data_IF_692282284066
#
_entry.id   IF_692282284066
#
_cell.length_a   1.000
_cell.length_b   1.000
_cell.length_c   1.000
_cell.angle_alpha   90.00
_cell.angle_beta   90.00
_cell.angle_gamma   90.00
#
_symmetry.space_group_name_H-M   'P 1'
#
loop_
_entity.id
_entity.type
_entity.pdbx_description
1 polymer ?
#
# COMPACT_ATOMS: atom_id res chain seq x y z
N UNK A 1 -3.83 2.84 -25.84
CA UNK A 1 -4.75 2.35 -26.27
C UNK A 1 -5.66 3.56 -25.14
N UNK A 2 -5.00 3.95 -23.78
CA UNK A 2 -5.47 5.06 -23.77
C UNK A 2 -6.78 4.72 -22.31
N UNK A 3 -7.38 3.63 -22.21
CA UNK A 3 -8.32 3.18 -21.72
C UNK A 3 -7.70 3.02 -20.06
N UNK A 4 -6.69 3.15 -19.42
CA UNK A 4 -6.30 3.54 -18.22
C UNK A 4 -5.66 4.52 -17.79
N UNK A 5 -6.07 5.55 -17.43
CA UNK A 5 -5.75 6.57 -16.76
C UNK A 5 -4.07 6.84 -16.38
N UNK A 6 -3.18 7.88 -16.19
CA UNK A 6 -2.09 7.98 -15.96
C UNK A 6 -1.77 7.95 -14.38
N UNK A 7 -2.66 8.00 -13.43
CA UNK A 7 -2.24 7.90 -11.90
C UNK A 7 -2.12 6.40 -11.50
N UNK A 8 -3.44 5.24 -12.43
CA UNK A 8 -3.49 4.11 -12.49
C UNK A 8 -2.28 2.98 -12.99
N UNK A 9 -2.09 4.08 -14.00
CA UNK A 9 -0.69 3.30 -14.62
C UNK A 9 0.46 3.42 -13.73
N UNK A 10 0.87 4.67 -13.09
CA UNK A 10 1.54 5.09 -12.05
C UNK A 10 1.59 4.05 -10.58
N UNK A 11 0.16 4.01 -10.69
CA UNK A 11 0.35 2.69 -9.35
C UNK A 11 0.56 1.58 -9.76
N UNK A 12 -0.06 0.90 -10.70
CA UNK A 12 0.78 0.21 -10.82
C UNK A 12 1.80 -0.67 -11.42
N UNK A 13 2.24 0.39 -11.85
CA UNK A 13 4.45 0.71 -12.32
C UNK A 13 4.66 0.32 -10.79
N UNK A 14 4.60 1.25 -9.61
CA UNK A 14 4.98 1.32 -8.93
C UNK A 14 4.99 -0.17 -7.85
N UNK A 15 3.78 -0.36 -7.70
CA UNK A 15 3.08 -1.98 -6.99
C UNK A 15 4.03 -3.28 -7.92
N UNK A 16 4.22 -2.61 -9.31
CA UNK A 16 5.37 -3.88 -9.96
C UNK A 16 6.96 -3.84 -9.70
N UNK A 17 6.96 -2.73 -9.47
CA UNK A 17 8.50 -1.93 -9.16
C UNK A 17 8.85 -2.62 -7.21
N UNK A 18 7.62 -2.14 -6.41
CA UNK A 18 8.00 -2.94 -5.20
C UNK A 18 8.02 -4.09 -5.23
N UNK A 19 7.21 -5.43 -6.19
CA UNK A 19 6.72 -6.23 -5.93
C UNK A 19 7.85 -6.99 -6.11
N UNK A 20 8.72 -6.62 -7.35
CA UNK A 20 10.03 -7.09 -8.20
C UNK A 20 10.77 -6.85 -6.99
N UNK A 21 11.22 -5.79 -6.04
CA UNK A 21 12.42 -5.40 -5.80
C UNK A 21 12.08 -6.58 -4.31
N UNK A 22 10.88 -6.26 -3.61
CA UNK A 22 10.64 -7.64 -2.62
C UNK A 22 10.75 -8.76 -2.70
N UNK A 23 10.59 -9.67 -4.12
CA UNK A 23 10.90 -10.71 -4.52
C UNK A 23 12.65 -10.99 -4.15
N UNK A 24 13.25 -10.00 -4.84
CA UNK A 24 15.07 -10.02 -4.60
C UNK A 24 15.60 -9.91 -3.48
N UNK A 25 14.66 -8.92 -2.61
CA UNK A 25 15.54 -8.54 -1.03
C UNK A 25 15.16 -9.09 0.02
N UNK A 26 15.79 -10.21 0.23
CA UNK A 26 15.99 -11.50 1.43
C UNK A 26 15.38 -10.88 2.60
N UNK A 27 15.08 -9.84 2.97
CA UNK A 27 14.62 -9.31 3.97
C UNK A 27 13.14 -9.56 4.21
N UNK A 28 12.95 -9.46 5.78
CA UNK A 28 11.46 -9.57 5.70
C UNK A 28 11.19 -8.72 6.18
N UNK A 29 9.81 -7.68 6.08
CA UNK A 29 9.13 -6.31 5.73
C UNK A 29 7.98 -6.37 6.80
N UNK A 30 7.66 -5.38 7.24
CA UNK A 30 6.46 -5.22 7.65
C UNK A 30 5.52 -4.39 7.54
N UNK A 31 4.20 -4.03 7.06
CA UNK A 31 3.41 -2.74 6.57
C UNK A 31 3.70 -1.48 7.32
N UNK A 32 5.00 -1.22 8.61
CA UNK A 32 5.27 0.01 9.44
C UNK A 32 6.17 0.12 9.62
N UNK A 33 6.87 -0.31 8.18
CA UNK A 33 8.30 -0.22 8.07
C UNK A 33 8.68 0.94 6.91
N UNK A 34 9.38 1.72 7.04
CA UNK A 34 9.28 2.91 5.93
C UNK A 34 9.89 2.78 4.99
N UNK A 35 10.30 1.50 4.64
CA UNK A 35 10.62 0.92 3.05
C UNK A 35 9.48 0.84 2.13
N UNK A 36 8.52 0.08 3.13
CA UNK A 36 7.06 -0.12 2.90
C UNK A 36 6.02 0.75 3.04
N UNK A 37 6.08 1.63 3.74
CA UNK A 37 5.33 3.23 3.84
C UNK A 37 5.55 3.96 2.99
N UNK A 38 6.72 4.44 2.50
CA UNK A 38 7.23 5.28 1.62
C UNK A 38 6.30 5.13 0.63
N UNK A 39 6.94 3.96 -0.20
CA UNK A 39 6.53 3.98 -1.63
C UNK A 39 4.28 3.78 -1.38
N UNK A 40 4.02 3.42 -0.31
CA UNK A 40 2.53 3.20 -0.16
C UNK A 40 2.09 5.11 -0.12
N UNK A 41 3.13 5.66 0.51
CA UNK A 41 2.42 7.16 0.41
C UNK A 41 2.48 7.70 -1.24
N UNK A 42 3.44 7.29 -2.03
CA UNK A 42 3.18 7.27 -3.48
C UNK A 42 1.96 6.98 -4.35
N UNK A 43 1.25 6.03 -4.13
CA UNK A 43 0.45 5.72 -4.89
C UNK A 43 -1.00 6.62 -4.79
N UNK A 44 -1.73 7.21 -6.01
CA UNK A 44 -2.50 7.52 -6.25
C UNK A 44 -3.72 7.39 -5.53
N UNK A 45 -4.19 5.78 -5.27
CA UNK A 45 -5.06 4.72 -5.23
C UNK A 45 -5.30 5.04 -3.38
N UNK A 46 -4.25 5.16 -2.44
CA UNK A 46 -4.26 6.03 -1.28
C UNK A 46 -4.33 6.97 -0.94
N UNK A 47 -5.84 7.28 -0.87
CA UNK A 47 -6.17 8.47 -0.48
C UNK A 47 -5.77 9.59 0.93
N UNK A 48 -5.27 8.42 1.60
CA UNK A 48 -4.94 8.77 3.12
C UNK A 48 -4.44 7.68 3.63
N UNK A 49 -3.05 7.61 4.23
CA UNK A 49 -2.31 6.54 5.45
C UNK A 49 -2.62 7.05 6.15
N UNK A 50 -2.75 5.89 7.57
CA UNK A 50 -3.37 5.92 9.07
C UNK A 50 -1.75 6.76 9.39
N UNK A 51 -2.38 7.83 10.06
CA UNK A 51 -1.50 9.00 10.75
C UNK A 51 -1.04 7.40 11.56
N UNK A 52 0.91 8.10 11.82
CA UNK A 52 1.50 6.86 12.99
C UNK A 52 0.76 7.62 14.95
N UNK A 53 0.71 6.66 15.31
CA UNK A 53 0.44 7.02 16.98
C UNK A 53 1.68 7.42 16.92
N UNK A 54 1.66 8.32 18.75
CA UNK A 54 2.38 8.42 19.18
C UNK A 54 2.95 7.21 19.95
N UNK A 55 4.11 6.80 19.76
CA UNK A 55 5.02 5.50 20.14
C UNK A 55 5.14 5.89 21.43
N UNK A 56 5.40 4.89 22.56
CA UNK A 56 5.47 5.20 24.10
C UNK A 56 6.70 4.07 24.10
N UNK A 57 8.09 3.80 24.07
CA UNK A 57 9.02 3.05 23.59
C UNK A 57 9.58 2.54 25.44
N UNK A 58 8.87 3.28 26.67
CA UNK A 58 9.30 2.56 27.76
C UNK A 58 8.47 2.02 28.10
N UNK A 59 6.83 1.59 27.51
CA UNK A 59 6.21 0.49 28.24
C UNK A 59 6.19 -0.77 26.93
N UNK A 60 6.74 -1.77 27.02
CA UNK A 60 6.82 -2.45 25.89
C UNK A 60 5.83 -3.30 25.46
N UNK A 61 4.99 -3.40 25.83
CA UNK A 61 3.70 -3.97 26.04
C UNK A 61 2.45 -3.12 24.99
N UNK A 62 2.97 -1.69 25.33
CA UNK A 62 1.66 -0.96 25.16
C UNK A 62 2.02 -0.51 23.63
N UNK A 63 3.50 -0.49 23.47
CA UNK A 63 4.45 -0.70 22.26
C UNK A 63 3.84 -1.56 21.35
N UNK A 64 4.07 -2.52 21.75
CA UNK A 64 3.56 -3.74 20.97
C UNK A 64 1.82 -4.29 20.32
N UNK A 65 1.04 -3.43 21.17
CA UNK A 65 -0.01 -3.05 21.00
C UNK A 65 -0.24 -2.25 19.58
N UNK A 66 0.32 -0.85 20.06
CA UNK A 66 0.47 0.46 19.38
C UNK A 66 0.80 -0.27 18.11
N UNK A 67 1.77 -0.80 17.30
CA UNK A 67 2.38 -1.26 16.34
C UNK A 67 1.90 -2.36 15.79
N UNK A 68 1.01 -3.45 16.45
CA UNK A 68 0.30 -4.29 15.51
C UNK A 68 -1.02 -3.56 15.25
N UNK A 69 -1.94 -2.77 16.38
CA UNK A 69 -2.94 -1.71 15.45
C UNK A 69 -2.32 -1.09 14.43
N UNK A 70 -1.38 -0.09 14.50
CA UNK A 70 -0.68 0.54 13.31
C UNK A 70 -0.70 -0.46 12.21
N UNK A 71 -0.11 -1.77 11.55
CA UNK A 71 0.09 -2.16 10.87
C UNK A 71 -0.93 -2.98 10.41
N UNK A 72 -2.35 -3.12 11.59
CA UNK A 72 -4.02 -3.79 10.85
C UNK A 72 -4.18 -2.09 10.02
N UNK A 73 -4.35 -1.49 10.62
CA UNK A 73 -4.96 -0.29 10.13
C UNK A 73 -4.25 0.00 8.96
N UNK A 74 -2.93 0.21 8.36
CA UNK A 74 -2.40 0.21 7.25
C UNK A 74 -2.56 -0.76 5.86
N UNK A 75 -2.43 -1.97 6.67
CA UNK A 75 -2.85 -3.23 5.73
C UNK A 75 -4.60 -3.08 5.10
N UNK A 76 -5.08 -2.87 6.05
CA UNK A 76 -6.69 -2.27 5.94
C UNK A 76 -6.82 -1.58 4.51
N UNK A 77 -6.00 -0.39 5.14
CA UNK A 77 -6.05 0.91 3.65
C UNK A 77 -5.47 -0.24 2.56
N UNK A 78 -4.57 -0.61 2.85
CA UNK A 78 -4.18 -0.81 1.29
C UNK A 78 -4.84 -2.02 0.56
N UNK A 79 -5.81 -2.89 1.56
CA UNK A 79 -6.40 -3.68 0.65
C UNK A 79 -7.76 -3.10 0.38
N UNK A 80 -8.53 -1.83 1.07
CA UNK A 80 -9.35 -0.81 0.28
C UNK A 80 -9.00 -0.55 -0.78
N UNK A 81 -7.98 0.55 -0.91
CA UNK A 81 -7.32 1.33 -1.90
C UNK A 81 -6.98 0.14 -3.32
N UNK A 82 -6.73 -1.07 -2.97
CA UNK A 82 -6.04 -1.85 -3.79
C UNK A 82 -7.28 -2.39 -5.21
N UNK A 83 -8.26 -3.05 -3.77
CA UNK A 83 -9.84 -3.33 -4.25
C UNK A 83 -9.95 -2.44 -5.09
N UNK A 84 -10.18 -1.36 -4.44
CA UNK A 84 -11.03 -0.44 -5.39
C UNK A 84 -10.16 0.59 -6.70
N UNK A 85 -8.90 0.51 -7.11
CA UNK A 85 -7.88 0.22 -8.35
C UNK A 85 -8.33 -0.85 -9.08
N UNK A 86 -8.14 -2.14 -8.93
CA UNK A 86 -8.53 -3.21 -9.73
C UNK A 86 -10.30 -3.00 -9.74
N UNK A 87 -11.36 -2.82 -8.77
CA UNK A 87 -12.49 -2.62 -9.43
C UNK A 87 -12.81 -1.85 -10.56
N UNK A 88 -11.95 -0.37 -10.20
CA UNK A 88 -11.99 0.36 -11.77
C UNK A 88 -11.66 0.21 -12.55
N UNK A 89 -10.56 -1.02 -12.98
CA UNK A 89 -9.52 -1.30 -14.01
C UNK A 89 -10.49 -2.09 -14.87
N UNK A 90 -10.94 -3.46 -14.25
CA UNK A 90 -11.96 -4.20 -14.24
C UNK A 90 -12.86 -4.18 -14.78
N UNK A 91 -13.86 -2.46 -14.96
CA UNK A 91 -14.75 -2.17 -15.47
C UNK A 91 -14.36 -1.57 -17.21
N UNK A 92 -13.23 -1.08 -17.25
CA UNK A 92 -12.84 -0.66 -18.20
C UNK A 92 -12.75 -1.78 -19.64
N UNK A 93 -12.87 -1.82 -20.25
CA UNK A 93 -13.28 -2.73 -21.78
C UNK A 93 -11.73 -2.36 -22.70
N UNK A 94 -10.79 -2.91 -22.41
CA UNK A 94 -10.17 -3.16 -23.63
C UNK A 94 -10.36 -3.31 -24.82
N UNK A 95 -11.17 -3.79 -25.27
CA UNK A 95 -11.73 -4.42 -26.33
C UNK A 95 -13.06 -4.67 -26.21
N UNK A 96 -13.84 -4.33 -26.80
CA UNK A 96 -15.44 -5.00 -27.53
C UNK A 96 -14.76 -5.56 -28.71
N UNK A 97 -15.08 -6.69 -28.31
CA UNK A 97 -14.92 -7.59 -29.71
C UNK A 97 -16.22 -7.63 -30.96
#
# INVERSE_FOLDING_TARGET
>A
MGVINRQEYEDAELLMALREELNHDGNEYAFTDDEILGPFGELHCVAALPPPPQFEPADSSLYAMQIQRYQQAVRSTMVLSLTELISKISLKKAFQK
#
